data_IF_128437096189
#
_entry.id   IF_128437096189
#
_cell.length_a   1.000
_cell.length_b   1.000
_cell.length_c   1.000
_cell.angle_alpha   90.00
_cell.angle_beta   90.00
_cell.angle_gamma   90.00
#
_symmetry.space_group_name_H-M   'P 1'
#
loop_
_entity.id
_entity.type
_entity.pdbx_description
1 polymer ?
#
# COMPACT_ATOMS: atom_id res chain seq x y z
N UNK A 1 22.04 -6.66 23.36
CA UNK A 1 20.15 -6.55 23.81
C UNK A 1 20.03 -4.92 23.68
N UNK A 2 19.15 -4.73 22.73
CA UNK A 2 19.10 -2.74 22.22
C UNK A 2 18.21 -2.60 22.81
N UNK A 3 17.94 -1.17 23.78
CA UNK A 3 16.64 -0.93 24.36
C UNK A 3 15.91 -0.55 24.05
N UNK A 4 14.67 -1.14 24.77
CA UNK A 4 13.08 -1.20 24.17
C UNK A 4 12.69 0.42 24.79
N UNK A 5 13.46 1.64 24.35
CA UNK A 5 13.01 2.94 24.87
C UNK A 5 12.39 3.87 24.09
N UNK A 6 12.75 3.58 22.84
CA UNK A 6 12.45 4.19 21.56
C UNK A 6 10.94 4.46 21.38
N UNK A 7 10.69 3.54 21.33
CA UNK A 7 9.34 2.66 21.06
C UNK A 7 8.39 3.27 21.96
N UNK A 8 8.75 3.44 23.07
CA UNK A 8 7.65 3.76 24.52
C UNK A 8 7.23 5.08 24.64
N UNK A 9 8.09 6.29 23.42
CA UNK A 9 7.48 7.52 23.80
C UNK A 9 6.95 7.99 22.40
N UNK A 10 6.25 7.38 21.49
CA UNK A 10 5.78 7.57 20.17
C UNK A 10 4.52 6.73 20.62
N UNK A 11 4.28 5.62 21.61
CA UNK A 11 3.04 5.32 22.03
C UNK A 11 2.35 6.01 23.02
N UNK A 12 2.70 6.47 24.01
CA UNK A 12 3.00 7.56 25.19
C UNK A 12 2.03 8.71 24.92
N UNK A 13 2.40 9.05 23.76
CA UNK A 13 1.97 10.43 23.10
C UNK A 13 0.69 10.30 22.63
N UNK A 14 0.32 9.25 21.60
CA UNK A 14 -0.81 8.63 21.49
C UNK A 14 -1.90 8.16 22.21
N UNK A 15 -1.22 8.03 23.91
CA UNK A 15 -2.09 7.10 24.76
C UNK A 15 -2.78 8.06 25.90
N UNK A 16 -2.27 9.12 26.01
CA UNK A 16 -2.53 10.69 26.63
C UNK A 16 -3.85 11.30 26.42
N UNK A 17 -4.20 11.24 24.85
CA UNK A 17 -5.34 11.68 24.23
C UNK A 17 -6.63 10.92 24.29
N UNK A 18 -6.27 9.44 24.87
CA UNK A 18 -7.24 8.26 24.62
C UNK A 18 -8.47 7.96 25.54
N UNK A 19 -7.94 9.33 26.87
CA UNK A 19 -8.59 9.02 28.34
C UNK A 19 -9.67 9.40 28.57
N UNK A 20 -10.53 9.97 27.69
CA UNK A 20 -11.74 10.84 27.74
C UNK A 20 -12.99 10.21 26.11
N UNK A 21 -13.13 9.52 26.38
CA UNK A 21 -14.62 8.88 26.11
C UNK A 21 -14.64 7.42 26.18
N UNK A 22 -15.63 6.80 26.98
CA UNK A 22 -16.48 5.40 27.25
C UNK A 22 -17.27 5.50 25.71
N UNK A 23 -17.00 4.90 24.67
CA UNK A 23 -17.60 4.60 23.61
C UNK A 23 -18.10 3.21 24.14
N UNK A 24 -19.39 2.43 23.65
CA UNK A 24 -19.86 1.86 23.90
C UNK A 24 -18.79 0.63 22.64
N UNK A 25 -19.06 -0.71 23.39
CA UNK A 25 -18.18 -1.70 22.48
C UNK A 25 -18.53 -2.27 21.16
N UNK A 26 -17.50 -1.94 20.16
CA UNK A 26 -18.41 -2.38 19.20
C UNK A 26 -19.41 -4.25 19.04
N UNK A 27 -20.22 -3.97 18.24
CA UNK A 27 -21.06 -4.97 18.44
C UNK A 27 -20.24 -5.89 17.16
N UNK A 28 -19.78 -6.94 17.04
CA UNK A 28 -18.68 -7.65 16.47
C UNK A 28 -19.75 -8.06 15.55
N UNK A 29 -20.07 -7.55 14.36
CA UNK A 29 -20.45 -8.15 13.43
C UNK A 29 -20.05 -9.02 12.45
N UNK A 30 -20.11 -10.70 12.92
CA UNK A 30 -19.15 -11.82 12.67
C UNK A 30 -19.58 -12.10 10.91
N UNK A 31 -18.22 -11.46 10.84
CA UNK A 31 -17.84 -11.70 9.00
C UNK A 31 -18.10 -13.08 8.36
N UNK A 32 -18.81 -13.11 7.40
CA UNK A 32 -19.46 -14.41 6.71
C UNK A 32 -18.54 -14.43 5.47
N UNK A 33 -18.29 -15.14 5.17
CA UNK A 33 -17.59 -15.63 3.60
C UNK A 33 -16.00 -15.39 3.41
N UNK A 34 -15.67 -14.56 2.13
CA UNK A 34 -14.08 -14.33 2.11
C UNK A 34 -14.36 -12.97 1.23
N UNK A 35 -13.82 -11.87 2.43
CA UNK A 35 -13.39 -10.61 1.91
C UNK A 35 -12.45 -10.42 1.36
N UNK A 36 -11.72 -9.50 0.36
CA UNK A 36 -10.93 -8.58 -0.12
C UNK A 36 -11.10 -7.59 0.17
N UNK A 37 -10.12 -6.77 0.75
CA UNK A 37 -9.95 -5.31 1.44
C UNK A 37 -8.66 -5.03 0.40
N UNK A 38 -8.81 -3.91 0.61
CA UNK A 38 -8.36 -2.87 -0.46
C UNK A 38 -7.08 -1.35 0.86
N UNK A 39 -6.74 -1.34 0.38
CA UNK A 39 -5.57 0.10 0.80
C UNK A 39 -5.71 1.52 -0.01
N UNK A 40 -6.97 1.31 -0.95
CA UNK A 40 -7.14 2.21 -1.56
C UNK A 40 -8.42 2.81 -0.27
N UNK A 41 -8.32 4.19 0.23
CA UNK A 41 -9.18 4.63 0.69
C UNK A 41 -10.57 4.67 0.30
N UNK A 42 -11.93 4.42 0.77
CA UNK A 42 -13.30 4.74 0.48
C UNK A 42 -13.25 3.70 -0.12
N UNK A 43 -12.71 2.50 -0.83
CA UNK A 43 -12.72 1.63 -1.49
C UNK A 43 -13.29 0.22 -0.82
N UNK A 44 -14.80 -0.10 -0.63
CA UNK A 44 -15.33 -1.36 -0.18
C UNK A 44 -15.07 -2.60 -0.83
N UNK A 45 -14.79 -3.51 0.31
CA UNK A 45 -14.39 -4.75 0.19
C UNK A 45 -15.47 -5.41 -1.12
N UNK A 46 -14.57 -6.81 -1.99
CA UNK A 46 -15.37 -7.20 -2.30
C UNK A 46 -15.72 -8.44 -1.34
N UNK A 47 -16.83 -9.34 -1.27
CA UNK A 47 -17.79 -9.88 -0.44
C UNK A 47 -17.97 -11.61 -1.46
N UNK A 48 -17.48 -12.32 -0.98
CA UNK A 48 -18.41 -13.93 -1.52
C UNK A 48 -19.14 -14.50 -0.57
N UNK A 49 -20.23 -15.15 -0.65
CA UNK A 49 -20.80 -15.77 0.34
C UNK A 49 -20.69 -17.30 0.16
N UNK A 50 -20.33 -17.65 -0.70
CA UNK A 50 -20.54 -19.21 -1.75
C UNK A 50 -19.52 -19.07 -2.99
N UNK A 51 -19.13 -20.30 -3.47
CA UNK A 51 -18.79 -20.53 -4.06
C UNK A 51 -16.76 -20.95 -4.28
N UNK A 52 -16.35 -21.77 -5.22
CA UNK A 52 -15.06 -21.72 -5.62
C UNK A 52 -14.28 -20.76 -6.13
N UNK A 53 -13.40 -20.28 -5.88
CA UNK A 53 -12.66 -19.18 -6.71
C UNK A 53 -11.34 -19.16 -6.81
N UNK A 54 -10.55 -18.96 -7.72
CA UNK A 54 -8.88 -19.11 -7.72
C UNK A 54 -8.93 -18.18 -7.67
N UNK A 55 -6.99 -18.16 -7.02
CA UNK A 55 -6.73 -16.69 -6.37
C UNK A 55 -6.99 -15.48 -7.47
N UNK A 56 -6.30 -16.18 -8.58
CA UNK A 56 -6.25 -15.29 -9.68
C UNK A 56 -7.48 -14.56 -10.33
N UNK A 57 -8.72 -15.37 -10.35
CA UNK A 57 -9.94 -15.05 -10.61
C UNK A 57 -10.51 -13.71 -9.59
N UNK A 58 -10.20 -13.93 -8.29
CA UNK A 58 -10.25 -12.75 -7.50
C UNK A 58 -9.35 -11.72 -7.37
N UNK A 59 -7.93 -12.05 -8.08
CA UNK A 59 -7.24 -10.44 -8.58
C UNK A 59 -7.64 -9.76 -9.38
N UNK A 60 -8.17 -11.02 -10.77
CA UNK A 60 -8.63 -10.04 -11.57
C UNK A 60 -10.22 -9.29 -11.71
N UNK A 61 -10.90 -9.82 -10.78
CA UNK A 61 -11.98 -8.72 -10.17
C UNK A 61 -11.41 -7.60 -9.17
N UNK A 62 -10.79 -7.91 -7.98
CA UNK A 62 -9.99 -6.63 -7.81
C UNK A 62 -9.37 -5.46 -7.88
N UNK A 63 -8.24 -6.06 -9.13
CA UNK A 63 -7.80 -5.35 -10.65
C UNK A 63 -9.24 -4.34 -11.02
N UNK A 64 -9.74 -4.81 -11.31
CA UNK A 64 -11.48 -4.23 -11.83
C UNK A 64 -11.92 -3.11 -10.57
N UNK A 65 -11.58 -3.52 -9.97
CA UNK A 65 -12.20 -2.74 -8.54
C UNK A 65 -11.64 -1.90 -8.26
N UNK A 66 -9.96 -1.77 -8.81
CA UNK A 66 -9.60 -0.57 -8.48
C UNK A 66 -8.75 -0.05 -10.04
N UNK A 67 -9.63 -0.30 -11.09
CA UNK A 67 -9.01 0.73 -11.97
C UNK A 67 -7.59 -0.11 -12.63
N UNK A 68 -6.64 -0.85 -11.81
CA UNK A 68 -5.68 -1.26 -12.50
C UNK A 68 -5.37 -1.95 -13.90
N UNK A 69 -4.93 -1.76 -14.70
CA UNK A 69 -4.76 -2.33 -16.34
C UNK A 69 -4.35 -3.68 -16.07
N UNK A 70 -4.72 -4.80 -16.75
CA UNK A 70 -4.24 -6.11 -17.70
C UNK A 70 -2.94 -5.85 -17.10
N UNK A 71 -2.04 -5.29 -18.06
CA UNK A 71 -0.31 -5.30 -17.67
C UNK A 71 0.05 -4.75 -16.55
N UNK A 72 -1.02 -4.63 -15.47
CA UNK A 72 -0.13 -4.59 -14.27
C UNK A 72 -0.87 -5.36 -13.28
N UNK A 73 -1.59 -5.84 -13.66
CA UNK A 73 -2.58 -7.07 -12.85
C UNK A 73 -1.86 -8.27 -12.15
N UNK A 74 -0.75 -8.89 -13.40
CA UNK A 74 0.54 -9.56 -12.19
C UNK A 74 1.31 -9.39 -11.39
N UNK A 75 1.44 -8.03 -11.07
CA UNK A 75 2.31 -7.51 -10.09
C UNK A 75 1.67 -7.61 -8.57
N UNK A 76 0.08 -7.58 -8.78
CA UNK A 76 -0.60 -8.41 -7.49
C UNK A 76 -0.73 -9.94 -7.20
N UNK A 77 -1.18 -9.61 -5.84
CA UNK A 77 -1.36 -11.49 -5.19
C UNK A 77 -2.61 -10.83 -4.29
N UNK A 78 -2.83 -12.36 -3.69
CA UNK A 78 -4.07 -12.21 -2.17
C UNK A 78 -2.94 -12.05 -0.70
N UNK A 79 -3.08 -11.32 0.19
CA UNK A 79 -2.17 -11.72 0.92
C UNK A 79 -3.13 -11.51 2.29
N UNK A 80 -2.55 -13.15 3.15
CA UNK A 80 -3.78 -12.95 4.73
C UNK A 80 -2.41 -12.81 5.06
N UNK A 81 -2.81 -11.48 5.88
CA UNK A 81 -2.22 -10.30 7.01
C UNK A 81 -2.10 -11.51 8.27
N UNK A 82 -3.45 -12.14 8.82
CA UNK A 82 -3.30 -12.87 9.79
C UNK A 82 -2.36 -14.38 10.08
N UNK A 83 -2.19 -14.65 8.92
CA UNK A 83 -1.50 -16.02 8.45
C UNK A 83 -0.13 -15.34 8.31
N UNK A 84 -0.09 -14.22 7.62
CA UNK A 84 1.63 -13.47 6.68
C UNK A 84 1.82 -14.74 5.57
N UNK A 85 0.54 -14.72 4.73
CA UNK A 85 1.00 -15.76 3.94
C UNK A 85 0.18 -15.07 2.37
N UNK A 86 1.06 -15.67 1.30
CA UNK A 86 0.55 -14.85 -0.53
C UNK A 86 -0.46 -16.64 -0.74
N UNK A 87 -0.95 -15.70 -1.13
CA UNK A 87 -2.01 -17.65 -2.38
C UNK A 87 -1.29 -17.39 -3.25
N UNK A 88 -0.97 -18.31 -3.99
CA UNK A 88 -0.86 -18.89 -5.21
C UNK A 88 -1.85 -19.08 -6.05
N UNK A 89 -1.71 -18.03 -7.32
CA UNK A 89 -2.74 -17.78 -7.94
C UNK A 89 -3.79 -19.21 -8.87
N UNK A 90 -3.32 -20.03 -8.22
CA UNK A 90 -3.95 -21.19 -8.83
C UNK A 90 -4.40 -21.94 -7.74
N UNK A 91 -4.52 -21.38 -5.97
CA UNK A 91 -4.84 -21.56 -5.64
C UNK A 91 -6.33 -21.53 -5.36
N UNK A 92 -7.72 -22.52 -4.54
CA UNK A 92 -8.73 -22.81 -5.19
C UNK A 92 -9.22 -22.18 -3.39
N UNK A 93 -9.95 -21.53 -3.47
CA UNK A 93 -10.65 -20.88 -1.92
C UNK A 93 -11.71 -20.96 -2.23
N UNK A 94 -12.58 -22.06 -1.25
CA UNK A 94 -13.84 -22.52 -1.45
C UNK A 94 -14.46 -21.78 0.02
N UNK A 95 -15.40 -20.99 -0.43
CA UNK A 95 -16.55 -20.10 0.42
C UNK A 95 -17.54 -20.91 0.27
N UNK A 96 -17.51 -21.27 2.22
CA UNK A 96 -18.94 -21.52 2.49
C UNK A 96 -20.00 -20.55 3.35
N UNK A 97 -21.16 -20.63 3.96
CA UNK A 97 -21.62 -19.57 4.96
C UNK A 97 -21.12 -19.76 6.05
N UNK A 98 -20.56 -21.17 6.50
CA UNK A 98 -19.20 -20.30 7.49
C UNK A 98 -17.77 -20.49 7.64
N UNK A 99 -17.14 -19.99 6.49
CA UNK A 99 -15.73 -19.42 6.27
C UNK A 99 -15.83 -17.46 6.64
N UNK A 100 -15.09 -17.60 7.20
CA UNK A 100 -14.49 -16.25 7.77
C UNK A 100 -12.63 -15.97 6.78
N UNK A 101 -12.77 -15.99 5.82
CA UNK A 101 -11.61 -15.59 5.19
C UNK A 101 -11.52 -14.00 4.85
N UNK A 102 -10.66 -13.20 5.53
CA UNK A 102 -10.29 -11.84 5.63
C UNK A 102 -8.92 -11.72 4.77
N UNK A 103 -8.93 -11.44 3.08
CA UNK A 103 -7.51 -11.37 2.39
C UNK A 103 -7.69 -9.61 1.94
N UNK A 104 -6.42 -9.40 1.58
CA UNK A 104 -5.74 -8.34 1.44
C UNK A 104 -5.59 -8.05 -0.54
N UNK A 105 -5.87 -7.21 -1.30
CA UNK A 105 -5.48 -7.39 -2.44
C UNK A 105 -4.30 -6.44 -2.45
N UNK A 106 -2.76 -7.14 -2.65
CA UNK A 106 -1.59 -6.28 -2.43
C UNK A 106 -0.66 -6.39 -3.82
N UNK A 107 -0.13 -5.29 -4.20
CA UNK A 107 1.28 -5.55 -5.15
C UNK A 107 2.24 -6.21 -4.37
N UNK A 108 2.61 -7.63 -5.09
CA UNK A 108 3.22 -8.28 -4.47
C UNK A 108 4.84 -8.24 -5.06
N UNK A 109 4.74 -8.26 -6.61
CA UNK A 109 6.19 -8.57 -7.36
C UNK A 109 6.81 -6.34 -6.99
N UNK A 110 7.69 -6.49 -7.43
CA UNK A 110 8.17 -4.69 -6.87
C UNK A 110 9.87 -5.03 -7.66
N UNK A 111 9.83 -3.70 -8.21
CA UNK A 111 11.29 -3.30 -8.76
C UNK A 111 12.03 -2.30 -8.27
N UNK A 112 12.98 -2.51 -7.63
CA UNK A 112 13.77 -0.98 -7.20
C UNK A 112 13.68 -0.22 -8.16
N UNK A 113 14.02 1.40 -7.77
CA UNK A 113 13.82 2.16 -9.28
C UNK A 113 13.16 2.27 -10.11
N UNK A 114 11.96 1.44 -10.00
CA UNK A 114 11.05 1.61 -11.05
C UNK A 114 10.66 3.21 -11.53
N UNK A 115 11.15 3.87 -10.54
CA UNK A 115 10.43 5.24 -10.93
C UNK A 115 11.71 6.14 -11.55
N UNK A 116 12.96 5.54 -11.32
CA UNK A 116 14.29 6.46 -12.28
C UNK A 116 14.83 7.74 -11.89
N UNK A 117 14.25 7.65 -10.35
CA UNK A 117 14.47 9.02 -9.85
C UNK A 117 15.87 9.17 -9.27
N UNK A 118 16.90 7.37 -8.71
CA UNK A 118 17.86 7.25 -8.22
C UNK A 118 18.70 7.27 -9.14
N UNK A 119 19.96 8.27 -8.90
CA UNK A 119 21.01 7.98 -10.14
C UNK A 119 22.01 6.97 -9.50
N UNK A 120 21.90 6.27 -7.99
CA UNK A 120 22.58 5.40 -8.01
C UNK A 120 22.09 3.69 -8.27
N UNK A 121 20.81 3.57 -8.63
CA UNK A 121 20.36 2.51 -9.15
C UNK A 121 20.21 2.64 -10.36
N UNK A 122 20.41 1.52 -11.26
CA UNK A 122 19.19 1.54 -12.72
C UNK A 122 18.02 1.42 -12.82
N UNK A 123 17.39 2.16 -13.78
CA UNK A 123 16.02 2.52 -13.96
C UNK A 123 15.00 1.41 -14.29
N UNK A 124 14.26 0.88 -13.94
CA UNK A 124 13.54 -0.14 -14.05
C UNK A 124 12.34 -0.13 -15.08
N UNK A 125 12.36 -0.52 -16.76
CA UNK A 125 11.31 -0.08 -17.75
C UNK A 125 10.32 -1.29 -18.35
N UNK A 126 9.72 -1.13 -18.97
CA UNK A 126 9.21 -2.42 -19.75
C UNK A 126 9.64 -2.09 -21.16
N UNK A 127 10.00 -3.12 -21.96
CA UNK A 127 10.73 -3.33 -23.20
C UNK A 127 9.46 -2.81 -24.09
N UNK A 128 9.94 -1.50 -24.91
CA UNK A 128 9.18 -1.06 -26.19
C UNK A 128 10.38 -1.43 -27.41
N UNK A 129 9.66 -1.49 -28.38
CA UNK A 129 9.60 -1.78 -29.70
C UNK A 129 9.92 -0.52 -30.60
N UNK A 130 11.09 -0.08 -30.53
CA UNK A 130 11.99 1.72 -30.99
C UNK A 130 11.08 2.19 -32.43
N UNK A 131 10.43 1.79 -32.71
CA UNK A 131 9.92 1.87 -34.04
C UNK A 131 8.67 2.33 -34.19
N UNK A 132 7.85 2.10 -33.00
CA UNK A 132 6.50 3.02 -32.55
C UNK A 132 6.57 4.10 -32.14
N UNK A 133 7.58 4.97 -31.75
CA UNK A 133 8.15 6.06 -30.61
C UNK A 133 9.11 6.84 -32.41
N UNK A 134 8.03 7.21 -33.00
CA UNK A 134 8.07 8.23 -34.30
C UNK A 134 9.30 9.22 -33.94
N UNK A 135 10.46 9.21 -34.35
CA UNK A 135 11.82 9.63 -34.35
C UNK A 135 11.90 10.88 -34.12
N UNK A 136 12.26 11.78 -33.25
CA UNK A 136 12.71 13.29 -33.26
C UNK A 136 13.39 13.39 -32.32
N UNK A 137 14.70 13.56 -32.07
CA UNK A 137 15.83 14.17 -30.74
C UNK A 137 16.53 13.78 -30.23
N UNK A 138 17.86 14.14 -29.98
CA UNK A 138 18.97 14.10 -29.52
C UNK A 138 18.35 14.30 -28.06
N UNK A 139 17.37 13.72 -26.99
CA UNK A 139 17.28 13.96 -25.35
C UNK A 139 17.28 12.93 -25.50
N UNK A 140 17.72 12.43 -23.97
CA UNK A 140 17.56 11.31 -22.95
C UNK A 140 15.93 10.93 -23.22
N UNK A 141 15.26 10.00 -23.83
CA UNK A 141 13.89 9.56 -23.78
C UNK A 141 14.08 8.70 -23.30
N UNK A 142 13.37 8.00 -22.10
CA UNK A 142 13.39 6.94 -21.14
C UNK A 142 13.23 5.62 -22.29
N UNK A 143 14.25 4.69 -22.31
CA UNK A 143 14.86 3.44 -22.55
C UNK A 143 13.39 2.81 -22.54
N UNK A 144 12.42 2.79 -22.20
CA UNK A 144 11.12 1.98 -22.19
C UNK A 144 9.30 2.85 -21.90
N UNK A 145 8.96 1.76 -21.51
CA UNK A 145 7.40 2.56 -21.39
C UNK A 145 7.70 1.94 -19.80
N UNK A 146 7.07 3.37 -18.91
CA UNK A 146 6.63 3.23 -17.55
C UNK A 146 6.53 1.40 -16.70
N UNK A 147 6.34 1.52 -15.63
CA UNK A 147 6.31 -0.11 -15.20
C UNK A 147 4.70 -0.48 -14.57
N UNK A 148 4.54 0.79 -13.96
CA UNK A 148 2.99 1.03 -13.37
C UNK A 148 2.63 1.63 -14.40
N UNK A 149 1.15 2.01 -14.54
CA UNK A 149 0.31 2.48 -14.90
C UNK A 149 -0.27 3.43 -13.46
N UNK A 150 -1.57 4.71 -13.97
CA UNK A 150 -1.73 5.42 -12.63
C UNK A 150 -2.45 4.61 -11.11
N UNK A 151 -3.67 3.98 -11.83
CA UNK A 151 -4.13 3.15 -10.98
C UNK A 151 -3.21 2.36 -10.03
N UNK A 152 -1.71 2.02 -10.53
CA UNK A 152 -1.11 1.23 -10.25
C UNK A 152 -0.04 1.46 -9.10
N UNK A 153 0.15 3.11 -9.45
CA UNK A 153 0.78 3.79 -8.32
C UNK A 153 0.20 4.42 -7.36
N UNK A 154 -1.11 5.02 -7.49
CA UNK A 154 -2.12 5.66 -7.06
C UNK A 154 -2.34 4.19 -5.58
N UNK A 155 -2.69 2.98 -5.76
CA UNK A 155 -2.75 1.71 -5.18
C UNK A 155 -1.09 1.50 -4.00
N UNK A 156 -0.29 1.49 -5.14
CA UNK A 156 1.26 1.37 -4.69
C UNK A 156 1.30 1.92 -3.38
N UNK A 157 1.08 3.34 -3.40
CA UNK A 157 1.19 4.76 -2.64
C UNK A 157 0.51 4.01 -1.24
N UNK A 158 -1.01 4.15 -1.36
CA UNK A 158 -1.99 3.86 -0.46
C UNK A 158 -1.21 2.53 0.62
N UNK A 159 -1.05 1.51 -0.54
CA UNK A 159 -0.05 0.25 0.49
C UNK A 159 0.91 0.68 1.31
N UNK A 160 2.10 1.49 0.36
CA UNK A 160 3.09 1.93 1.12
C UNK A 160 3.13 2.47 2.67
N UNK A 161 1.96 4.05 2.80
CA UNK A 161 1.32 4.30 3.80
C UNK A 161 0.72 3.57 4.54
N UNK A 162 0.00 2.45 4.34
CA UNK A 162 -0.43 1.41 5.49
C UNK A 162 0.81 1.20 6.04
N UNK A 163 1.71 0.43 5.39
CA UNK A 163 2.97 -0.67 5.45
C UNK A 163 3.39 0.27 6.15
N UNK A 164 3.72 1.63 6.28
CA UNK A 164 4.66 2.45 6.91
C UNK A 164 4.33 2.75 8.43
N UNK A 165 2.59 2.90 8.40
CA UNK A 165 2.12 3.13 9.60
C UNK A 165 1.64 1.84 10.65
N UNK A 166 1.95 0.61 10.06
CA UNK A 166 1.92 -0.52 10.91
C UNK A 166 2.94 -1.06 10.81
N UNK A 167 4.33 -0.13 10.46
CA UNK A 167 5.45 -0.77 10.31
C UNK A 167 5.66 -2.08 9.84
N UNK A 168 5.37 -2.49 8.86
CA UNK A 168 5.45 -3.27 7.75
C UNK A 168 6.96 -2.88 6.86
N UNK A 169 7.15 -1.94 6.74
CA UNK A 169 8.23 -1.52 6.02
C UNK A 169 9.06 -0.79 7.38
N UNK A 170 9.87 -1.59 7.63
CA UNK A 170 11.06 -1.55 8.55
C UNK A 170 12.20 -0.36 8.25
N UNK A 171 11.78 0.88 8.50
CA UNK A 171 12.92 1.40 8.75
C UNK A 171 14.37 1.40 9.20
N UNK A 172 15.31 1.99 8.20
CA UNK A 172 16.70 1.20 8.88
C UNK A 172 17.04 1.62 10.46
N UNK A 173 17.72 0.92 11.03
CA UNK A 173 18.40 1.45 12.11
C UNK A 173 19.55 2.10 12.30
N UNK A 174 19.49 3.08 12.62
CA UNK A 174 20.66 3.94 13.12
C UNK A 174 21.50 3.30 13.87
N UNK A 175 22.65 3.74 13.09
CA UNK A 175 24.11 3.36 13.48
C UNK A 175 24.97 4.62 14.90
N UNK A 176 24.18 5.98 14.63
CA UNK A 176 24.51 7.40 15.42
C UNK A 176 23.46 7.87 15.88
N UNK A 177 23.68 8.75 16.92
CA UNK A 177 22.81 9.73 17.31
C UNK A 177 22.79 10.75 15.85
N UNK A 178 23.65 10.87 14.92
CA UNK A 178 23.16 11.87 14.06
C UNK A 178 22.12 11.35 13.10
N UNK A 179 22.78 9.44 12.58
CA UNK A 179 21.74 9.12 11.62
C UNK A 179 20.37 9.26 12.64
N UNK A 180 19.74 8.83 13.70
CA UNK A 180 18.94 8.45 13.98
C UNK A 180 17.74 9.99 14.01
N UNK A 181 18.33 11.17 14.19
CA UNK A 181 18.00 12.48 13.74
C UNK A 181 17.28 12.56 11.92
N UNK A 182 18.41 12.28 11.45
CA UNK A 182 17.97 12.16 9.93
C UNK A 182 17.24 11.59 9.48
N UNK A 183 16.97 10.39 10.21
CA UNK A 183 16.30 9.49 9.84
C UNK A 183 14.57 9.92 10.90
N UNK A 184 14.89 10.30 11.55
CA UNK A 184 13.60 11.22 11.99
C UNK A 184 12.98 12.50 11.14
N UNK A 185 13.96 13.04 10.48
CA UNK A 185 13.57 14.37 9.91
C UNK A 185 12.50 13.77 8.26
N UNK A 186 13.93 12.74 8.15
CA UNK A 186 13.21 11.81 6.84
C UNK A 186 11.68 11.34 6.88
N UNK A 187 11.40 11.09 7.87
CA UNK A 187 10.37 10.66 8.41
C UNK A 187 9.13 11.75 8.71
N UNK A 188 9.24 12.78 9.19
CA UNK A 188 8.68 14.02 8.64
C UNK A 188 8.26 14.64 7.76
N UNK A 189 9.58 14.39 6.60
CA UNK A 189 8.81 14.93 5.26
C UNK A 189 8.08 13.64 4.32
N UNK A 190 8.06 12.61 4.99
CA UNK A 190 7.81 11.58 4.59
C UNK A 190 5.62 11.97 4.91
N UNK A 191 5.47 12.18 6.09
CA UNK A 191 3.86 12.86 6.58
C UNK A 191 3.65 14.01 6.08
N UNK A 192 4.77 15.30 5.60
CA UNK A 192 4.34 16.28 5.33
C UNK A 192 3.63 15.89 3.40
N UNK A 193 4.73 14.88 3.25
CA UNK A 193 3.78 14.52 1.64
C UNK A 193 3.14 13.89 2.12
N UNK A 194 2.31 12.47 2.39
CA UNK A 194 1.15 12.16 3.02
C UNK A 194 0.23 13.75 2.91
N UNK A 195 0.33 14.27 4.08
CA UNK A 195 -0.79 15.82 4.25
C UNK A 195 -1.26 16.41 3.06
N UNK A 196 -0.23 16.81 2.44
CA UNK A 196 -0.03 17.65 1.25
C UNK A 196 -0.51 16.86 0.12
N UNK A 197 -0.27 15.38 -0.19
CA UNK A 197 -1.19 14.53 -1.09
C UNK A 197 -2.69 15.32 -1.02
N UNK A 198 -3.25 14.31 0.33
CA UNK A 198 -4.69 14.08 0.79
C UNK A 198 -5.35 15.72 0.90
N UNK A 199 -4.78 17.10 1.38
CA UNK A 199 -5.12 18.01 1.14
C UNK A 199 -5.47 18.40 -0.39
N UNK A 200 -4.05 17.78 -1.25
CA UNK A 200 -4.54 17.89 -2.55
C UNK A 200 -5.93 17.42 -3.29
N UNK A 201 -5.87 15.80 -2.70
CA UNK A 201 -6.89 15.30 -3.17
C UNK A 201 -8.46 15.49 -2.78
N UNK A 202 -8.36 15.80 -1.60
CA UNK A 202 -9.73 16.39 -0.98
C UNK A 202 -9.88 18.26 -1.07
N UNK A 203 -9.13 18.62 -2.50
CA UNK A 203 -9.54 20.41 -2.12
C UNK A 203 -9.61 20.71 -1.53
N UNK A 204 -8.92 20.52 -0.47
CA UNK A 204 -8.84 21.27 1.22
C UNK A 204 -7.58 22.14 2.04
N UNK A 205 -7.58 22.75 2.30
CA UNK A 205 -6.47 23.69 2.86
C UNK A 205 -5.82 22.52 3.88
N UNK A 206 -3.73 22.97 3.89
CA UNK A 206 -3.54 22.10 4.24
C UNK A 206 -3.28 22.41 5.72
N UNK A 207 -3.88 22.81 6.52
CA UNK A 207 -4.22 23.93 8.08
C UNK A 207 -5.45 22.69 8.25
N UNK A 208 -6.18 22.29 7.54
CA UNK A 208 -7.70 21.33 7.50
C UNK A 208 -7.51 20.04 7.47
N UNK A 209 -6.68 19.69 6.67
CA UNK A 209 -5.84 18.46 6.31
C UNK A 209 -5.27 17.84 7.82
N UNK A 210 -4.03 18.24 8.03
CA UNK A 210 -3.76 18.37 9.16
C UNK A 210 -3.92 17.87 10.61
N UNK A 211 -5.41 18.18 10.68
CA UNK A 211 -6.43 17.59 11.95
C UNK A 211 -7.05 16.71 11.48
N UNK A 212 -7.34 16.42 10.35
CA UNK A 212 -8.60 15.01 9.75
C UNK A 212 -7.79 14.03 9.56
N UNK A 213 -6.38 14.07 8.78
CA UNK A 213 -5.13 12.94 9.01
C UNK A 213 -5.12 12.15 10.54
N UNK A 214 -5.60 11.28 10.71
CA UNK A 214 -5.33 10.23 12.34
C UNK A 214 -4.48 9.43 12.05
#
# INVERSE_FOLDING_TARGET
MPSLGVMELGRQLCGKMRRSRRAEGPVTVTMRGLEIHFYLPDTHPLEFLKDCFTAEELCVEAAKRCYISPLCCNLFGLYDENQQLWYAPNHVIKVTDETCIKLHYRMRFYFTNWHGTSERESPVWRHCISKLRGGLGPQRAPEGIPLLDAASLDYLFAQGQNDFQKGLAVVRCPQSEAEQHEIENECLGMAVLAITHYAMTREIPLSTASNEIR
#
